data_IF_342411558145
#
_entry.id   IF_342411558145
#
_cell.length_a   1.000
_cell.length_b   1.000
_cell.length_c   1.000
_cell.angle_alpha   90.00
_cell.angle_beta   90.00
_cell.angle_gamma   90.00
#
_symmetry.space_group_name_H-M   'P 1'
#
loop_
_entity.id
_entity.type
_entity.pdbx_description
1 polymer ?
#
# COMPACT_ATOMS: atom_id res chain seq x y z
N UNK A 1 -1.61 5.03 31.14
CA UNK A 1 -2.25 6.64 30.62
C UNK A 1 -3.76 6.30 30.86
N UNK A 2 -4.86 7.65 31.35
CA UNK A 2 -5.80 7.68 31.26
C UNK A 2 -6.55 8.39 30.35
N UNK A 3 -7.63 8.32 29.32
CA UNK A 3 -8.32 9.47 28.65
C UNK A 3 -9.19 8.96 28.31
N UNK A 4 -9.88 10.31 28.59
CA UNK A 4 -11.83 10.65 28.23
C UNK A 4 -11.91 11.30 26.78
N UNK A 5 -12.49 10.27 26.09
CA UNK A 5 -12.98 10.54 24.77
C UNK A 5 -14.67 10.59 24.48
N UNK A 6 -15.11 11.55 23.86
CA UNK A 6 -16.49 11.53 23.37
C UNK A 6 -16.56 10.71 22.56
N UNK A 7 -17.70 9.74 22.58
CA UNK A 7 -17.85 8.85 21.40
C UNK A 7 -19.35 8.60 21.31
N UNK A 8 -20.27 8.99 20.20
CA UNK A 8 -21.33 8.88 19.52
C UNK A 8 -22.38 7.29 20.18
N UNK A 9 -23.69 7.94 20.74
CA UNK A 9 -24.15 6.76 21.40
C UNK A 9 -24.37 5.76 20.78
N UNK A 10 -24.57 5.58 19.28
CA UNK A 10 -24.94 4.48 18.35
C UNK A 10 -23.54 4.06 18.55
N UNK A 11 -22.50 4.36 17.90
CA UNK A 11 -21.41 3.23 18.19
C UNK A 11 -20.82 2.91 19.82
N UNK A 12 -21.75 3.53 21.12
CA UNK A 12 -21.14 2.91 22.75
C UNK A 12 -22.01 1.70 22.57
N UNK A 13 -23.09 1.93 22.04
CA UNK A 13 -24.52 0.43 22.44
C UNK A 13 -23.83 -0.47 21.69
N UNK A 14 -23.30 -0.53 20.27
CA UNK A 14 -22.65 -1.86 19.78
C UNK A 14 -21.68 -2.06 19.90
N UNK A 15 -20.63 -1.33 20.35
CA UNK A 15 -19.32 -2.11 21.33
C UNK A 15 -19.44 -2.35 22.46
N UNK A 16 -20.72 -1.77 23.68
CA UNK A 16 -20.86 -2.95 24.62
C UNK A 16 -21.04 -4.16 24.20
N UNK A 17 -22.53 -4.11 23.41
CA UNK A 17 -23.28 -5.28 23.00
C UNK A 17 -22.09 -6.25 22.80
N UNK A 18 -21.17 -5.89 21.59
CA UNK A 18 -20.04 -6.66 21.25
C UNK A 18 -18.86 -7.45 22.52
N UNK A 19 -18.65 -6.37 23.24
CA UNK A 19 -17.78 -6.51 24.50
C UNK A 19 -18.84 -7.37 25.28
N UNK A 20 -19.88 -7.67 25.55
CA UNK A 20 -20.76 -8.25 26.06
C UNK A 20 -20.71 -9.97 25.53
N UNK A 21 -21.05 -9.82 24.03
CA UNK A 21 -21.37 -11.14 23.75
C UNK A 21 -19.62 -11.67 23.47
N UNK A 22 -18.55 -11.35 23.64
CA UNK A 22 -17.07 -11.54 23.69
C UNK A 22 -16.68 -12.03 24.72
N UNK A 23 -17.71 -11.77 25.83
CA UNK A 23 -17.08 -11.95 27.40
C UNK A 23 -15.89 -10.87 28.03
N UNK A 24 -15.56 -10.22 27.34
CA UNK A 24 -15.31 -9.13 27.61
C UNK A 24 -14.76 -7.71 28.40
N UNK A 25 -13.87 -7.08 28.82
CA UNK A 25 -14.35 -5.76 29.39
C UNK A 25 -14.51 -4.95 28.00
N UNK A 26 -15.41 -3.72 27.95
CA UNK A 26 -15.63 -2.77 26.84
C UNK A 26 -13.86 -1.92 26.96
N UNK A 27 -13.39 -1.69 27.79
CA UNK A 27 -11.49 -0.92 27.63
C UNK A 27 -11.13 -2.00 27.16
N UNK A 28 -10.79 -3.19 27.25
CA UNK A 28 -10.09 -4.31 26.16
C UNK A 28 -10.55 -4.28 24.81
N UNK A 29 -11.88 -4.57 24.29
CA UNK A 29 -12.42 -3.84 23.31
C UNK A 29 -11.54 -3.19 22.43
N UNK A 30 -11.81 -1.73 22.98
CA UNK A 30 -11.30 -0.53 22.44
C UNK A 30 -9.86 -0.58 22.56
N UNK A 31 -9.22 -1.14 23.19
CA UNK A 31 -7.45 -1.35 23.05
C UNK A 31 -7.23 -2.30 21.99
N UNK A 32 -7.57 -3.52 21.76
CA UNK A 32 -7.76 -4.39 20.69
C UNK A 32 -7.77 -3.16 19.17
N UNK A 33 -9.38 -2.63 19.25
CA UNK A 33 -9.95 -1.61 18.12
C UNK A 33 -8.87 -0.81 17.57
N UNK A 34 -8.02 0.19 18.36
CA UNK A 34 -6.76 0.85 18.96
C UNK A 34 -5.50 0.21 18.24
N UNK A 35 -5.38 -0.81 18.09
CA UNK A 35 -3.93 -1.39 17.73
C UNK A 35 -4.38 -2.31 16.41
N UNK A 36 -5.03 -2.79 16.11
CA UNK A 36 -6.00 -2.90 15.22
C UNK A 36 -5.91 -2.12 13.91
N UNK A 37 -5.91 -1.15 14.35
CA UNK A 37 -6.22 0.39 13.83
C UNK A 37 -4.75 1.18 13.03
N UNK A 38 -4.12 1.19 14.13
CA UNK A 38 -2.40 1.60 14.70
C UNK A 38 -1.78 0.50 13.69
N UNK A 39 -1.78 -0.89 13.92
CA UNK A 39 -1.14 -1.40 13.35
C UNK A 39 -1.51 -1.59 11.50
N UNK A 40 -2.70 -1.93 11.03
CA UNK A 40 -2.82 -1.86 10.16
C UNK A 40 -2.29 -0.25 9.25
N UNK A 41 -2.48 0.63 9.90
CA UNK A 41 -2.11 2.01 9.39
C UNK A 41 -0.31 1.91 9.55
N UNK A 42 0.32 1.25 10.03
CA UNK A 42 2.00 1.10 9.99
C UNK A 42 2.05 0.37 8.71
N UNK A 43 1.68 -0.99 8.77
CA UNK A 43 1.47 -1.80 7.13
C UNK A 43 1.14 -0.46 6.18
N UNK A 44 0.45 0.13 6.06
CA UNK A 44 0.31 0.92 5.06
C UNK A 44 1.18 1.80 4.74
N UNK A 45 1.98 2.31 5.82
CA UNK A 45 2.56 3.30 5.93
C UNK A 45 4.42 2.90 5.40
N UNK A 46 4.45 1.36 5.56
CA UNK A 46 5.54 0.76 5.33
C UNK A 46 5.41 1.34 3.20
N UNK A 47 6.04 2.49 3.39
CA UNK A 47 6.82 2.41 2.03
C UNK A 47 7.72 1.10 1.16
N UNK A 48 6.67 0.28 1.04
CA UNK A 48 7.16 -0.70 -0.15
C UNK A 48 8.31 0.02 -0.98
N UNK A 49 9.61 -0.11 -0.14
CA UNK A 49 10.13 0.25 -1.41
C UNK A 49 10.19 0.33 -2.93
N UNK A 50 9.88 0.76 -3.95
CA UNK A 50 9.53 1.00 -4.79
C UNK A 50 10.18 -0.05 -5.86
N UNK A 51 10.21 -1.22 -5.94
CA UNK A 51 10.76 -1.60 -6.40
C UNK A 51 11.19 -1.55 -7.57
N UNK A 52 12.19 -0.67 -8.16
CA UNK A 52 12.65 0.13 -9.37
C UNK A 52 12.30 -0.69 -10.31
N UNK A 53 11.43 -0.17 -11.04
CA UNK A 53 11.80 -1.19 -12.98
C UNK A 53 12.68 -1.45 -13.37
N UNK A 54 14.15 -1.37 -12.75
CA UNK A 54 15.46 -1.73 -13.29
C UNK A 54 15.65 -2.94 -12.22
N UNK A 55 15.51 -2.65 -11.12
CA UNK A 55 15.96 -4.31 -9.93
C UNK A 55 14.56 -5.20 -10.48
N UNK A 56 13.75 -5.10 -11.25
CA UNK A 56 12.76 -6.41 -11.98
C UNK A 56 13.35 -6.66 -12.95
N UNK A 57 14.01 -5.66 -14.18
CA UNK A 57 14.45 -5.94 -15.03
C UNK A 57 15.52 -6.37 -15.25
N UNK A 58 16.12 -6.05 -14.54
CA UNK A 58 18.35 -5.87 -14.64
C UNK A 58 18.69 -7.98 -14.66
N UNK A 59 17.85 -8.84 -14.61
CA UNK A 59 18.17 -10.38 -15.31
C UNK A 59 17.56 -10.65 -16.12
N UNK A 60 17.20 -9.50 -17.01
CA UNK A 60 16.34 -9.85 -18.56
C UNK A 60 16.70 -9.17 -19.46
N UNK A 61 17.74 -8.11 -18.74
CA UNK A 61 18.90 -7.01 -19.58
C UNK A 61 19.62 -8.30 -20.76
N UNK A 62 19.54 -8.55 -22.05
CA UNK A 62 20.66 -8.91 -22.65
C UNK A 62 20.55 -10.42 -22.53
N UNK A 63 19.73 -11.06 -21.98
CA UNK A 63 19.58 -12.63 -21.58
C UNK A 63 19.14 -13.28 -23.32
N UNK A 64 18.86 -12.29 -24.58
CA UNK A 64 18.74 -12.69 -25.70
C UNK A 64 19.78 -11.98 -26.81
N UNK A 65 20.20 -12.84 -27.49
CA UNK A 65 21.42 -12.23 -28.72
C UNK A 65 20.50 -12.17 -29.39
N UNK A 66 20.35 -11.06 -30.18
CA UNK A 66 19.52 -10.14 -31.06
C UNK A 66 19.90 -10.54 -32.35
N UNK A 67 21.67 -10.65 -32.25
CA UNK A 67 22.33 -10.21 -33.02
C UNK A 67 22.59 -8.85 -34.44
N UNK A 68 22.24 -7.90 -33.30
CA UNK A 68 22.07 -6.63 -34.36
C UNK A 68 22.77 -6.05 -32.18
N UNK A 69 23.71 -4.97 -32.40
CA UNK A 69 24.78 -4.39 -31.62
C UNK A 69 23.84 -2.97 -31.02
N UNK A 70 22.93 -2.84 -31.67
CA UNK A 70 22.32 -1.83 -30.64
C UNK A 70 20.60 -1.92 -31.40
N UNK A 71 20.13 -2.12 -30.56
CA UNK A 71 18.26 -2.40 -30.08
C UNK A 71 18.29 -1.08 -29.55
N UNK A 72 18.65 -0.21 -28.76
CA UNK A 72 18.12 0.98 -27.74
C UNK A 72 18.20 2.39 -28.41
N UNK A 73 18.97 2.34 -29.51
CA UNK A 73 19.90 3.99 -29.85
C UNK A 73 19.11 4.34 -31.21
N UNK A 74 18.25 3.42 -31.79
CA UNK A 74 17.83 4.08 -33.17
C UNK A 74 17.01 4.97 -33.14
N UNK A 75 17.14 5.82 -33.51
CA UNK A 75 16.36 7.54 -33.42
C UNK A 75 15.01 7.02 -33.77
N UNK A 76 14.91 6.60 -34.94
CA UNK A 76 13.78 5.75 -35.87
C UNK A 76 12.79 5.32 -34.91
N UNK A 77 13.56 4.17 -34.08
CA UNK A 77 12.37 3.27 -33.30
C UNK A 77 11.98 4.20 -32.39
N UNK A 78 12.75 5.36 -31.46
CA UNK A 78 12.26 5.46 -30.64
C UNK A 78 10.79 7.01 -31.04
N UNK A 79 10.97 7.41 -32.01
CA UNK A 79 10.30 8.27 -32.15
C UNK A 79 8.57 7.95 -31.77
N UNK A 80 8.40 8.81 -31.09
CA UNK A 80 6.44 9.04 -30.69
C UNK A 80 6.64 7.90 -29.36
N UNK A 81 7.86 7.40 -28.62
CA UNK A 81 7.94 6.49 -27.48
C UNK A 81 7.45 7.87 -26.47
N UNK A 82 6.62 7.27 -25.61
CA UNK A 82 6.31 8.02 -24.18
C UNK A 82 5.40 9.44 -24.57
N UNK A 83 4.58 9.22 -26.13
CA UNK A 83 3.66 10.68 -25.78
C UNK A 83 2.38 10.02 -25.35
N UNK A 84 2.48 8.64 -25.30
CA UNK A 84 0.74 8.30 -25.08
C UNK A 84 1.08 8.25 -23.83
N UNK A 85 1.92 8.03 -22.89
CA UNK A 85 2.18 7.79 -21.15
C UNK A 85 2.06 8.90 -20.67
N UNK A 86 1.92 10.22 -21.26
CA UNK A 86 1.70 11.30 -20.21
C UNK A 86 0.32 11.80 -20.18
N UNK A 87 -0.65 11.14 -20.51
CA UNK A 87 -2.35 11.55 -20.57
C UNK A 87 -2.69 12.40 -21.64
N UNK A 88 -3.55 12.78 -21.37
CA UNK A 88 -4.33 13.93 -22.43
C UNK A 88 -4.03 14.89 -21.32
N UNK A 89 -3.25 15.69 -22.05
CA UNK A 89 -3.15 17.30 -21.22
C UNK A 89 -3.76 18.37 -22.35
#
# INVERSE_FOLDING_TARGET
>A
MKTTVDIRDDIFRRAKAEAALRGIKFKDLVEEGLLCKLEAFEQSSETIPAVTAWELMKEGCGIVDSGVDDLATNPEYLEGLGRDSMGNR
#
